data_IF_882050438732
#
_entry.id   IF_882050438732
#
_cell.length_a   1.000
_cell.length_b   1.000
_cell.length_c   1.000
_cell.angle_alpha   90.00
_cell.angle_beta   90.00
_cell.angle_gamma   90.00
#
_symmetry.space_group_name_H-M   'P 1'
#
loop_
_entity.id
_entity.type
_entity.pdbx_description
1 polymer ?
#
# COMPACT_ATOMS: atom_id res chain seq x y z
N UNK A 1 -4.57 21.52 -12.11
CA UNK A 1 -5.31 20.24 -13.90
C UNK A 1 -6.42 19.27 -12.55
N UNK A 2 -7.22 18.89 -12.31
CA UNK A 2 -8.14 18.15 -11.72
C UNK A 2 -7.32 16.44 -11.71
N UNK A 3 -6.83 15.90 -10.41
CA UNK A 3 -6.48 14.94 -10.14
C UNK A 3 -7.24 13.88 -9.28
N UNK A 4 -7.31 12.49 -9.45
CA UNK A 4 -7.59 11.51 -9.02
C UNK A 4 -6.71 11.15 -7.85
N UNK A 5 -7.08 10.31 -6.79
CA UNK A 5 -6.22 9.83 -5.57
C UNK A 5 -7.29 8.78 -5.14
N UNK A 6 -6.70 7.17 -4.96
CA UNK A 6 -6.98 6.63 -3.90
C UNK A 6 -7.61 6.71 -2.78
N UNK A 7 -8.26 6.23 -1.78
CA UNK A 7 -8.46 6.78 -0.42
C UNK A 7 -7.28 6.24 0.34
N UNK A 8 -7.15 4.85 -0.26
CA UNK A 8 -6.04 3.95 0.81
C UNK A 8 -6.22 3.95 2.42
N UNK A 9 -7.09 3.97 2.79
CA UNK A 9 -7.55 4.39 4.10
C UNK A 9 -7.48 5.54 4.46
N UNK A 10 -7.30 6.94 3.50
CA UNK A 10 -7.34 7.92 4.67
C UNK A 10 -8.54 8.57 4.00
N UNK A 11 -8.98 9.22 5.10
CA UNK A 11 -11.01 9.98 5.37
C UNK A 11 -10.58 11.14 4.75
N UNK A 12 -11.64 11.82 4.10
CA UNK A 12 -11.57 13.48 3.83
C UNK A 12 -12.98 13.70 3.83
N UNK A 13 -13.30 15.13 4.11
CA UNK A 13 -14.58 15.34 3.36
C UNK A 13 -15.18 15.95 2.04
N UNK A 14 -16.51 16.28 1.29
CA UNK A 14 -16.29 17.11 0.50
C UNK A 14 -16.08 18.88 1.06
N UNK A 15 -14.92 19.44 -0.22
CA UNK A 15 -14.66 20.75 0.58
C UNK A 15 -13.41 20.69 0.78
N UNK A 16 -12.67 19.57 1.79
CA UNK A 16 -11.69 19.33 2.38
C UNK A 16 -10.91 20.40 1.31
N UNK A 17 -9.32 21.13 1.81
CA UNK A 17 -7.83 21.45 1.18
C UNK A 17 -7.61 20.15 0.83
N UNK A 18 -6.74 20.19 0.06
CA UNK A 18 -5.32 19.21 -0.33
C UNK A 18 -4.06 19.99 -1.16
N UNK A 19 -2.73 19.48 -0.34
CA UNK A 19 -1.40 19.75 -0.47
C UNK A 19 -1.47 18.82 -1.72
N UNK A 20 -1.28 18.28 -2.90
CA UNK A 20 -0.95 17.82 -4.14
C UNK A 20 0.94 17.22 -3.90
N UNK A 21 1.48 18.49 -3.22
CA UNK A 21 2.79 18.34 -3.13
C UNK A 21 3.19 17.21 -1.52
N UNK A 22 2.56 17.19 -0.98
CA UNK A 22 2.80 16.15 0.06
C UNK A 22 1.66 14.97 0.08
N UNK A 23 0.87 15.21 -1.12
CA UNK A 23 -0.42 14.21 -1.23
C UNK A 23 -1.18 14.34 0.53
N UNK A 24 -1.32 15.32 0.70
CA UNK A 24 -2.43 15.05 2.43
C UNK A 24 -3.01 16.36 2.44
N UNK A 25 -4.30 15.55 2.63
CA UNK A 25 -5.66 16.64 3.52
C UNK A 25 -5.13 17.59 4.35
N UNK A 26 -5.32 18.82 4.03
CA UNK A 26 -5.03 19.95 5.51
C UNK A 26 -6.26 20.32 6.45
N UNK A 27 -6.93 19.19 6.75
CA UNK A 27 -7.80 19.23 7.70
C UNK A 27 -9.18 20.42 7.95
N UNK A 28 -8.95 21.47 7.15
CA UNK A 28 -9.95 22.37 6.65
C UNK A 28 -10.41 22.88 5.46
N UNK A 29 -12.23 22.73 5.32
CA UNK A 29 -12.46 23.06 3.70
C UNK A 29 -12.40 24.47 3.38
N UNK A 30 -12.59 24.68 2.18
CA UNK A 30 -12.95 25.90 1.24
C UNK A 30 -14.38 26.57 1.54
N UNK A 31 -15.34 25.96 2.51
CA UNK A 31 -16.37 26.73 2.72
C UNK A 31 -15.97 27.27 4.40
N UNK A 32 -17.02 28.04 4.22
CA UNK A 32 -17.10 28.97 5.61
C UNK A 32 -18.24 28.34 6.07
N UNK A 33 -19.36 27.83 5.71
CA UNK A 33 -20.88 27.25 6.47
C UNK A 33 -20.59 25.89 6.03
N UNK A 34 -21.40 24.91 6.34
CA UNK A 34 -21.10 24.10 6.24
C UNK A 34 -22.07 23.62 5.16
N UNK A 35 -21.25 23.14 4.08
CA UNK A 35 -22.12 22.80 2.93
C UNK A 35 -23.60 21.71 2.34
N UNK A 36 -24.78 22.61 2.23
CA UNK A 36 -26.14 22.27 2.35
C UNK A 36 -26.18 20.63 1.64
N UNK A 37 -26.79 20.03 1.99
CA UNK A 37 -27.26 18.38 1.24
C UNK A 37 -27.90 18.80 -0.22
N UNK A 38 -28.55 19.53 -0.41
CA UNK A 38 -29.05 19.67 -1.56
C UNK A 38 -27.95 20.33 -2.53
N UNK A 39 -27.11 20.71 -2.13
CA UNK A 39 -25.81 21.05 -2.98
C UNK A 39 -24.66 19.87 -3.71
N UNK A 40 -24.87 19.08 -2.64
CA UNK A 40 -24.56 17.54 -3.06
C UNK A 40 -25.18 16.90 -3.91
N UNK A 41 -24.52 16.83 -5.00
CA UNK A 41 -24.65 15.48 -6.13
C UNK A 41 -24.39 14.16 -5.69
N UNK A 42 -25.52 13.54 -5.60
CA UNK A 42 -25.34 12.02 -5.26
C UNK A 42 -26.04 11.36 -6.41
N UNK A 43 -25.12 10.22 -7.06
CA UNK A 43 -25.47 9.36 -8.12
C UNK A 43 -24.83 7.81 -7.43
N UNK A 44 -26.33 6.83 -7.55
CA UNK A 44 -26.12 5.56 -7.47
C UNK A 44 -25.40 4.69 -8.40
N UNK A 45 -24.35 4.10 -8.04
CA UNK A 45 -23.29 4.05 -9.17
C UNK A 45 -22.92 2.19 -8.72
N UNK A 46 -23.63 1.68 -8.17
CA UNK A 46 -23.44 0.31 -7.43
C UNK A 46 -22.73 -0.24 -8.24
N UNK A 47 -22.02 -1.11 -8.43
CA UNK A 47 -20.73 -2.27 -8.46
C UNK A 47 -19.69 -2.73 -7.88
N UNK A 48 -19.31 -3.89 -8.25
CA UNK A 48 -18.14 -4.99 -7.90
C UNK A 48 -17.11 -5.19 -9.17
N UNK A 49 -16.20 -4.79 -8.12
CA UNK A 49 -14.85 -5.67 -9.14
C UNK A 49 -13.83 -6.15 -8.55
N UNK A 50 -13.49 -7.30 -8.83
CA UNK A 50 -12.44 -8.34 -8.75
C UNK A 50 -11.28 -8.42 -9.44
N UNK A 51 -10.16 -8.19 -8.87
CA UNK A 51 -8.64 -8.35 -9.26
C UNK A 51 -8.40 -9.35 -8.57
N UNK A 52 -7.17 -10.25 -9.35
CA UNK A 52 -6.44 -11.46 -8.80
C UNK A 52 -4.97 -11.13 -8.78
N UNK A 53 -3.96 -10.82 -7.50
CA UNK A 53 -2.54 -11.44 -7.61
C UNK A 53 -1.72 -12.46 -7.41
N UNK A 54 -1.37 -12.97 -8.71
CA UNK A 54 -0.09 -14.11 -7.78
C UNK A 54 1.56 -13.97 -8.11
N UNK A 55 1.72 -12.56 -7.92
CA UNK A 55 2.98 -12.50 -7.67
C UNK A 55 3.10 -10.90 -6.67
N UNK A 56 3.92 -10.72 -5.75
CA UNK A 56 4.58 -9.98 -5.04
C UNK A 56 5.09 -8.58 -5.79
N UNK A 57 4.87 -8.72 -6.97
CA UNK A 57 5.23 -7.28 -7.56
C UNK A 57 4.87 -6.44 -6.76
N UNK A 58 5.68 -4.84 -6.29
CA UNK A 58 5.17 -3.70 -6.06
C UNK A 58 4.36 -3.01 -7.65
N UNK A 59 4.78 -3.16 -8.71
CA UNK A 59 3.88 -2.79 -10.03
C UNK A 59 2.41 -3.67 -10.04
N UNK A 60 2.66 -4.56 -9.81
CA UNK A 60 1.32 -5.44 -10.09
C UNK A 60 0.36 -5.06 -8.97
N UNK A 61 1.00 -4.39 -7.69
CA UNK A 61 -0.14 -4.02 -6.39
C UNK A 61 -0.83 -2.90 -7.07
N UNK A 62 0.48 -1.91 -7.12
CA UNK A 62 -0.20 -0.18 -8.27
C UNK A 62 -1.20 -0.13 -8.97
N UNK A 63 -0.67 -1.08 -9.81
CA UNK A 63 -1.76 -1.45 -10.97
C UNK A 63 -3.21 -1.54 -11.09
N UNK A 64 -3.26 -3.04 -9.80
CA UNK A 64 -4.36 -3.55 -9.94
C UNK A 64 -5.19 -2.82 -8.48
N UNK A 65 -4.16 -1.85 -7.80
CA UNK A 65 -5.48 -0.88 -6.78
C UNK A 65 -5.35 0.50 -7.59
N UNK A 66 -5.03 0.72 -8.76
CA UNK A 66 -5.37 2.01 -9.64
C UNK A 66 -5.07 3.04 -8.58
N UNK A 67 -3.63 2.80 -8.38
CA UNK A 67 -2.64 3.82 -8.01
C UNK A 67 -2.08 4.72 -8.99
N UNK A 68 -2.10 5.59 -9.31
CA UNK A 68 -1.50 6.71 -10.66
C UNK A 68 -1.12 7.59 -10.25
N UNK A 69 -0.38 8.21 -11.75
CA UNK A 69 0.50 9.01 -11.12
C UNK A 69 1.50 9.63 -10.07
N UNK A 70 1.11 10.54 -10.04
CA UNK A 70 2.49 11.14 -8.46
C UNK A 70 2.11 10.39 -7.27
N UNK A 71 0.60 9.70 -7.02
CA UNK A 71 0.39 8.88 -5.83
C UNK A 71 1.13 7.74 -5.79
N UNK A 72 1.54 7.04 -6.99
CA UNK A 72 2.85 6.27 -6.79
C UNK A 72 3.86 6.94 -5.83
N UNK A 73 4.20 7.77 -6.69
CA UNK A 73 5.39 8.59 -6.18
C UNK A 73 5.36 8.79 -4.61
N UNK A 74 4.61 9.07 -3.97
CA UNK A 74 4.19 9.73 -2.68
C UNK A 74 3.92 8.29 -1.79
N UNK A 75 3.63 7.02 -2.21
CA UNK A 75 3.58 5.79 -1.69
C UNK A 75 4.88 5.77 -1.56
N UNK A 76 5.73 5.72 -2.47
CA UNK A 76 7.32 4.45 -2.71
C UNK A 76 8.41 5.84 -1.29
N UNK A 77 8.01 7.01 -1.95
CA UNK A 77 8.69 7.78 -0.75
C UNK A 77 8.48 7.43 0.63
N UNK A 78 7.04 7.30 1.22
CA UNK A 78 6.38 7.17 2.95
C UNK A 78 6.16 8.54 2.58
N UNK A 79 5.90 9.28 1.71
CA UNK A 79 5.12 10.91 1.81
C UNK A 79 3.84 10.06 2.90
N UNK A 80 3.46 8.99 2.16
CA UNK A 80 1.68 8.86 2.81
C UNK A 80 1.61 8.23 3.75
N UNK A 81 0.65 8.31 4.71
CA UNK A 81 0.45 6.73 5.40
C UNK A 81 -0.92 6.15 5.05
N UNK A 82 -0.63 4.81 4.71
CA UNK A 82 -2.30 4.13 4.57
C UNK A 82 -2.68 3.40 5.78
N UNK A 83 -4.02 3.02 5.35
CA UNK A 83 -4.58 2.33 6.24
C UNK A 83 -5.37 1.32 5.84
N UNK A 84 -6.48 0.39 6.21
CA UNK A 84 -7.55 -0.25 5.88
C UNK A 84 -6.62 -1.34 4.75
N UNK A 85 -7.40 -1.27 4.09
CA UNK A 85 -6.76 -1.71 2.61
C UNK A 85 -5.79 -1.42 2.25
N UNK A 86 -5.31 -0.51 2.38
CA UNK A 86 -3.85 0.24 1.95
C UNK A 86 -2.54 -0.14 1.95
N UNK A 87 -2.58 -1.14 3.34
CA UNK A 87 -1.67 -1.40 3.89
C UNK A 87 -1.06 -2.67 3.18
N UNK A 88 -1.85 -3.47 2.45
CA UNK A 88 -1.26 -4.48 1.39
C UNK A 88 -0.09 -3.50 0.61
N UNK A 89 -0.04 -2.72 0.12
CA UNK A 89 0.80 -2.12 -0.11
C UNK A 89 2.31 -2.26 0.23
N UNK A 90 2.28 -2.27 1.66
CA UNK A 90 3.33 -2.56 3.06
C UNK A 90 3.26 -4.01 2.93
N UNK A 91 2.49 -4.90 2.50
CA UNK A 91 2.83 -6.19 2.68
C UNK A 91 4.27 -6.74 1.46
N UNK A 92 4.58 -8.14 2.28
CA UNK A 92 5.69 -8.40 1.02
C UNK A 92 6.27 -9.81 1.43
N UNK A 93 6.58 -10.80 0.63
CA UNK A 93 7.02 -11.90 0.66
C UNK A 93 8.12 -11.98 1.95
N UNK A 94 8.27 -12.91 3.07
CA UNK A 94 9.20 -13.01 3.74
C UNK A 94 10.17 -13.71 3.52
N UNK A 95 10.49 -14.54 1.96
CA UNK A 95 11.72 -14.78 1.02
C UNK A 95 11.26 -15.47 0.09
N UNK A 96 12.30 -15.99 -0.55
CA UNK A 96 12.02 -16.51 -2.37
C UNK A 96 11.25 -17.50 -2.20
N UNK A 97 10.85 -18.37 -0.95
CA UNK A 97 9.90 -19.72 -0.88
C UNK A 97 8.41 -19.16 -0.36
N UNK A 98 8.56 -18.15 -0.46
CA UNK A 98 7.07 -18.03 -0.06
C UNK A 98 6.31 -16.87 -1.29
N UNK A 99 4.99 -17.86 -1.69
CA UNK A 99 4.40 -17.64 -2.33
C UNK A 99 2.92 -16.91 -2.33
N UNK A 100 1.91 -16.30 -2.64
CA UNK A 100 0.66 -15.85 -2.40
C UNK A 100 0.09 -15.77 -3.45
N UNK A 101 -1.48 -15.86 -3.43
CA UNK A 101 -2.63 -15.57 -4.40
C UNK A 101 -3.51 -14.60 -3.40
N UNK A 102 -3.89 -13.42 -4.01
CA UNK A 102 -4.54 -12.22 -3.71
C UNK A 102 -5.85 -12.07 -4.11
N UNK A 103 -6.89 -11.76 -3.82
CA UNK A 103 -8.12 -11.06 -4.01
C UNK A 103 -8.41 -9.61 -3.64
N UNK A 104 -8.30 -9.03 -4.63
CA UNK A 104 -9.03 -7.08 -3.88
C UNK A 104 -10.23 -7.20 -4.65
N UNK A 105 -11.32 -7.07 -4.25
CA UNK A 105 -12.58 -6.77 -3.78
C UNK A 105 -13.17 -5.49 -4.13
N UNK A 106 -13.43 -4.99 -4.52
CA UNK A 106 -13.65 -3.31 -4.74
C UNK A 106 -15.18 -3.94 -5.10
N UNK A 107 -16.05 -2.92 -4.21
CA UNK A 107 -17.52 -2.58 -3.75
C UNK A 107 -17.33 -1.05 -4.09
N UNK A 108 -18.54 -0.72 -5.30
CA UNK A 108 -18.41 0.75 -5.25
C UNK A 108 -20.34 1.04 -4.81
N UNK A 109 -20.37 2.05 -4.59
CA UNK A 109 -22.15 2.33 -3.79
C UNK A 109 -22.53 3.46 -4.73
N UNK A 110 -21.79 3.91 -4.13
CA UNK A 110 -22.38 5.73 -4.67
C UNK A 110 -21.30 7.00 -5.08
N UNK A 111 -21.45 7.89 -5.70
CA UNK A 111 -20.50 9.43 -5.65
C UNK A 111 -20.98 10.17 -5.22
N UNK A 112 -20.78 11.36 -4.62
CA UNK A 112 -20.84 12.06 -4.53
C UNK A 112 -19.82 13.38 -4.79
N UNK A 113 -20.63 14.58 -5.24
CA UNK A 113 -19.95 15.18 -6.02
C UNK A 113 -20.40 16.99 -5.83
N UNK A 114 -19.37 17.97 -5.67
CA UNK A 114 -20.10 19.59 -5.68
C UNK A 114 -19.57 20.02 -6.81
N UNK A 115 -21.43 21.00 -7.41
CA UNK A 115 -21.18 21.77 -8.78
C UNK A 115 -21.22 22.97 -8.73
N UNK A 116 -19.41 22.79 -8.93
CA UNK A 116 -18.99 24.41 -8.62
C UNK A 116 -19.59 25.11 -9.65
N UNK A 117 -20.31 25.34 -10.84
CA UNK A 117 -21.07 25.60 -11.47
C UNK A 117 -21.99 26.48 -11.21
N UNK A 118 -22.75 26.16 -9.62
CA UNK A 118 -24.12 26.55 -9.19
C UNK A 118 -23.63 27.57 -8.37
N UNK A 119 -24.34 28.60 -8.24
CA UNK A 119 -24.15 30.08 -7.83
C UNK A 119 -24.52 29.86 -5.99
N UNK A 120 -25.14 29.39 -5.64
CA UNK A 120 -25.09 29.01 -3.97
C UNK A 120 -23.71 28.46 -3.43
N UNK A 121 -23.09 27.33 -4.28
CA UNK A 121 -21.93 26.21 -4.19
C UNK A 121 -20.82 27.80 -4.14
N UNK A 122 -20.94 28.52 -5.10
CA UNK A 122 -20.12 29.54 -5.13
C UNK A 122 -19.89 30.56 -4.25
N UNK A 123 -21.17 31.13 -3.85
CA UNK A 123 -21.50 31.91 -2.86
C UNK A 123 -20.92 31.45 -0.99
N UNK A 124 -20.77 30.54 -1.02
CA UNK A 124 -20.10 29.72 0.15
C UNK A 124 -18.55 29.47 0.12
N UNK A 125 -18.21 29.69 -1.15
CA UNK A 125 -16.53 30.03 -0.72
C UNK A 125 -15.70 30.96 -0.06
N UNK A 126 -14.77 30.59 0.72
CA UNK A 126 -14.26 30.84 1.60
C UNK A 126 -12.94 32.07 1.35
N UNK A 127 -12.27 32.77 0.60
CA UNK A 127 -11.04 33.22 0.68
C UNK A 127 -10.29 33.12 2.07
N UNK A 128 -11.03 33.53 2.88
CA UNK A 128 -10.22 33.22 4.28
C UNK A 128 -9.70 31.90 4.49
N UNK A 129 -10.23 30.61 4.23
CA UNK A 129 -10.31 30.00 4.23
C UNK A 129 -8.89 29.02 3.27
N UNK A 130 -9.03 30.00 2.36
CA UNK A 130 -8.10 29.61 1.06
C UNK A 130 -6.46 29.94 1.65
N UNK A 131 -6.86 30.98 2.37
CA UNK A 131 -5.17 32.22 2.41
C UNK A 131 -4.65 31.44 3.64
N UNK A 132 -5.15 30.98 4.72
CA UNK A 132 -5.18 30.18 5.44
C UNK A 132 -4.24 29.15 5.82
N UNK A 133 -4.45 28.16 4.31
CA UNK A 133 -3.91 27.40 3.60
C UNK A 133 -2.59 27.59 2.94
N UNK A 134 -1.79 28.38 3.09
CA UNK A 134 -1.08 28.35 1.80
C UNK A 134 -0.34 27.69 1.31
N UNK A 135 -0.29 26.26 1.55
CA UNK A 135 -0.10 25.21 0.49
C UNK A 135 -1.29 24.13 0.08
N UNK A 136 -2.14 24.71 0.04
CA UNK A 136 -3.35 23.85 -0.37
C UNK A 136 -3.47 24.73 -2.06
N UNK A 137 -3.34 23.08 -2.86
CA UNK A 137 -3.63 23.77 -4.43
C UNK A 137 -4.81 22.82 -4.64
N UNK A 138 -5.61 22.03 -4.41
CA UNK A 138 -6.40 20.99 -4.89
C UNK A 138 -7.55 21.41 -3.39
N UNK A 139 -8.82 21.21 -3.53
CA UNK A 139 -9.88 20.52 -2.92
C UNK A 139 -10.82 19.64 -3.46
N UNK A 140 -11.14 18.61 -2.22
CA UNK A 140 -11.99 17.48 -2.46
C UNK A 140 -13.58 18.15 -3.17
N UNK A 141 -13.90 17.80 -4.65
CA UNK A 141 -14.59 17.93 -5.39
C UNK A 141 -15.88 16.87 -5.64
N UNK A 142 -15.15 15.76 -5.19
CA UNK A 142 -15.98 14.36 -5.56
C UNK A 142 -15.45 13.16 -4.61
N UNK A 143 -15.90 12.29 -3.88
CA UNK A 143 -16.01 11.09 -2.98
C UNK A 143 -16.47 10.25 -3.69
N UNK A 144 -15.73 9.05 -4.43
CA UNK A 144 -16.69 8.25 -4.61
C UNK A 144 -16.62 6.97 -3.71
N UNK A 145 -17.81 6.30 -3.19
CA UNK A 145 -17.92 5.30 -1.94
C UNK A 145 -17.85 3.87 -1.66
N UNK A 146 -17.82 3.08 -1.37
CA UNK A 146 -18.08 1.72 -1.39
C UNK A 146 -17.13 0.96 -0.04
N UNK A 147 -16.21 -0.38 -0.41
CA UNK A 147 -15.47 -0.66 0.19
C UNK A 147 -14.29 -1.39 -0.24
N UNK A 148 -12.62 -1.59 -0.23
CA UNK A 148 -11.98 -2.49 -0.93
C UNK A 148 -11.57 -3.12 0.71
N UNK A 149 -11.89 -4.80 0.31
CA UNK A 149 -11.25 -6.13 0.98
C UNK A 149 -10.59 -6.46 0.06
N UNK A 150 -8.76 -6.79 0.48
CA UNK A 150 -7.89 -7.38 0.12
C UNK A 150 -7.61 -9.19 0.99
N UNK A 151 -8.42 -10.24 0.32
CA UNK A 151 -7.73 -11.31 1.06
C UNK A 151 -6.77 -12.10 0.37
N UNK A 152 -5.42 -12.48 1.10
CA UNK A 152 -4.43 -12.73 0.67
C UNK A 152 -4.03 -14.24 1.66
N UNK A 153 -4.05 -15.63 0.74
CA UNK A 153 -3.48 -16.41 0.74
C UNK A 153 -1.79 -16.65 0.66
N UNK A 154 -1.10 -16.86 1.80
CA UNK A 154 0.37 -17.47 1.74
C UNK A 154 0.51 -18.94 1.80
N UNK A 155 1.74 -19.07 1.04
CA UNK A 155 2.62 -20.75 1.70
C UNK A 155 4.19 -20.33 1.33
N UNK A 156 4.49 -20.95 2.74
CA UNK A 156 5.91 -20.75 2.23
C UNK A 156 6.44 -22.27 1.80
N UNK A 157 7.20 -22.47 1.21
CA UNK A 157 7.26 -23.70 0.24
C UNK A 157 8.85 -24.48 0.45
N UNK A 158 8.78 -25.59 0.94
CA UNK A 158 9.79 -26.69 1.24
C UNK A 158 10.83 -26.93 -0.39
N UNK A 159 11.86 -27.22 0.50
CA UNK A 159 13.04 -27.60 -0.80
C UNK A 159 11.98 -28.67 -2.11
N UNK A 160 11.62 -29.70 -1.39
CA UNK A 160 11.36 -30.42 -2.26
C UNK A 160 9.87 -30.27 -3.52
N UNK A 161 9.32 -28.91 -2.71
CA UNK A 161 8.10 -28.71 -3.74
C UNK A 161 8.32 -27.77 -5.26
N UNK A 162 7.57 -28.40 -5.52
CA UNK A 162 7.21 -27.96 -7.04
C UNK A 162 6.60 -26.47 -7.01
N UNK A 163 7.43 -25.52 -7.48
CA UNK A 163 6.45 -23.59 -7.46
C UNK A 163 5.22 -24.32 -8.41
N UNK A 164 5.29 -24.74 -9.05
CA UNK A 164 4.22 -24.71 -10.23
C UNK A 164 2.76 -25.15 -9.31
N UNK A 165 2.93 -26.27 -8.27
CA UNK A 165 1.69 -27.47 -7.51
C UNK A 165 1.47 -25.88 -6.61
N UNK A 166 2.38 -25.36 -6.03
CA UNK A 166 2.04 -23.98 -4.99
C UNK A 166 1.03 -23.16 -5.44
N UNK A 167 1.70 -22.70 -6.45
CA UNK A 167 0.77 -21.92 -7.14
C UNK A 167 -0.59 -21.80 -7.53
N UNK A 168 -0.63 -23.28 -8.43
CA UNK A 168 -1.72 -23.94 -8.71
C UNK A 168 -2.54 -24.01 -7.58
N UNK A 169 -2.30 -24.62 -6.18
CA UNK A 169 -2.90 -24.68 -5.39
C UNK A 169 -3.24 -23.36 -4.45
N UNK A 170 -2.63 -22.44 -4.41
CA UNK A 170 -2.96 -21.10 -3.96
C UNK A 170 -4.38 -20.54 -5.21
N UNK A 171 -3.94 -20.59 -5.99
CA UNK A 171 -5.07 -19.85 -6.80
C UNK A 171 -6.24 -20.78 -6.94
N UNK A 172 -6.36 -22.33 -6.77
CA UNK A 172 -7.28 -22.91 -6.46
C UNK A 172 -7.97 -22.56 -5.09
N UNK A 173 -7.25 -22.34 -4.01
CA UNK A 173 -7.55 -21.97 -2.60
C UNK A 173 -8.22 -20.80 -2.50
N UNK A 174 -7.66 -19.48 -3.23
CA UNK A 174 -7.86 -18.38 -3.41
C UNK A 174 -9.99 -18.30 -4.06
N UNK A 175 -9.64 -18.77 -4.88
CA UNK A 175 -10.68 -18.92 -6.03
C UNK A 175 -12.23 -19.45 -5.40
N UNK A 176 -11.75 -20.06 -4.30
CA UNK A 176 -12.70 -20.24 -3.36
C UNK A 176 -13.80 -19.00 -2.45
N UNK A 177 -12.72 -18.66 -2.39
CA UNK A 177 -13.60 -17.05 -2.13
C UNK A 177 -14.59 -16.24 -2.76
N UNK A 178 -15.96 -15.89 -2.54
CA UNK A 178 -17.24 -15.31 -3.62
C UNK A 178 -17.52 -14.28 -2.79
N UNK A 179 -18.07 -13.45 -3.54
CA UNK A 179 -18.42 -11.88 -3.16
C UNK A 179 -19.58 -12.00 -3.48
N UNK A 180 -20.37 -11.83 -2.31
CA UNK A 180 -22.16 -12.07 -2.23
C UNK A 180 -23.07 -13.12 -2.68
N UNK A 181 -24.25 -13.77 -2.75
CA UNK A 181 -25.03 -15.10 -2.82
C UNK A 181 -25.60 -15.45 -1.09
N UNK A 182 -26.84 -16.12 -1.79
CA UNK A 182 -27.89 -16.42 -0.67
C UNK A 182 -27.42 -17.96 -0.30
N UNK A 183 -26.44 -18.13 -1.02
CA UNK A 183 -26.45 -19.80 -1.11
C UNK A 183 -25.59 -20.60 0.16
N UNK A 184 -27.01 -20.86 1.39
CA UNK A 184 -26.35 -21.65 2.81
C UNK A 184 -25.19 -22.99 1.85
N UNK A 185 -24.43 -23.17 0.86
CA UNK A 185 -23.26 -23.76 0.74
C UNK A 185 -22.66 -23.48 2.19
N UNK A 186 -22.30 -23.95 2.90
CA UNK A 186 -21.10 -24.33 3.82
C UNK A 186 -20.02 -24.90 3.27
N UNK A 187 -19.14 -24.49 3.06
CA UNK A 187 -18.20 -24.63 2.92
C UNK A 187 -16.67 -25.88 3.72
N UNK A 188 -17.09 -26.65 2.88
CA UNK A 188 -16.83 -28.02 3.57
C UNK A 188 -14.65 -28.51 3.07
N UNK A 189 -14.19 -28.33 4.38
CA UNK A 189 -12.80 -27.85 4.12
C UNK A 189 -12.11 -29.34 3.39
N UNK A 190 -10.99 -28.73 2.48
CA UNK A 190 -10.82 -30.01 1.20
C UNK A 190 -10.07 -30.94 1.84
N UNK A 191 -10.57 -31.89 1.96
CA UNK A 191 -9.45 -33.29 2.42
C UNK A 191 -8.31 -33.01 1.89
N UNK A 192 -7.49 -32.48 0.94
CA UNK A 192 -6.61 -32.32 0.26
C UNK A 192 -5.67 -31.13 0.83
N UNK A 193 -6.59 -30.25 1.73
CA UNK A 193 -5.59 -29.18 2.25
C UNK A 193 -5.13 -29.63 3.28
N UNK A 194 -5.08 -30.49 3.84
CA UNK A 194 -4.16 -30.96 4.87
C UNK A 194 -2.48 -31.02 5.05
N UNK A 195 -2.02 -31.04 3.92
CA UNK A 195 -0.73 -31.38 3.72
C UNK A 195 0.27 -30.07 3.36
N UNK A 196 -0.51 -28.77 3.22
CA UNK A 196 0.49 -27.80 3.50
C UNK A 196 -0.36 -26.81 4.32
N UNK A 197 0.80 -26.01 4.88
CA UNK A 197 -0.09 -24.96 5.97
C UNK A 197 -0.10 -23.64 5.18
N UNK A 198 -1.25 -23.30 5.10
CA UNK A 198 -1.52 -21.80 4.25
C UNK A 198 -1.64 -20.76 5.62
N UNK A 199 -1.18 -19.77 5.43
CA UNK A 199 -1.49 -18.96 6.15
C UNK A 199 -2.51 -17.78 5.36
N UNK A 200 -3.32 -16.80 6.33
CA UNK A 200 -4.34 -16.19 6.19
C UNK A 200 -4.21 -15.20 6.12
N UNK A 201 -4.41 -13.81 5.38
CA UNK A 201 -4.29 -12.54 5.75
C UNK A 201 -5.81 -11.47 4.95
N UNK A 202 -6.47 -10.74 5.99
CA UNK A 202 -7.64 -10.01 5.26
C UNK A 202 -7.14 -8.12 5.90
N UNK A 203 -7.45 -7.57 5.26
CA UNK A 203 -7.18 -6.03 4.93
C UNK A 203 -8.42 -5.47 4.49
N UNK A 204 -9.44 -4.63 5.11
CA UNK A 204 -10.69 -4.12 4.78
C UNK A 204 -10.48 -2.61 5.07
N UNK A 205 -11.03 -1.91 4.84
CA UNK A 205 -11.45 -0.58 5.14
C UNK A 205 -12.79 -0.41 6.01
N UNK A 206 -13.31 -1.03 5.56
CA UNK A 206 -14.79 -1.08 6.23
C UNK A 206 -15.23 -2.22 6.63
N UNK A 207 -14.81 -2.40 8.52
CA UNK A 207 -15.13 -3.23 9.01
C UNK A 207 -16.41 -2.77 9.72
N UNK A 208 -17.52 -4.12 10.00
CA UNK A 208 -19.00 -3.55 10.56
C UNK A 208 -18.82 -3.30 11.62
N UNK A 209 -19.27 -2.66 12.77
CA UNK A 209 -19.59 -2.15 13.85
C UNK A 209 -19.41 -3.46 14.84
N UNK A 210 -18.90 -4.27 15.60
CA UNK A 210 -18.61 -5.32 16.49
C UNK A 210 -18.99 -6.57 15.93
N UNK A 211 -18.58 -6.86 14.61
CA UNK A 211 -18.25 -8.17 13.93
C UNK A 211 -16.20 -8.59 14.45
N UNK A 212 -16.27 -9.79 14.21
CA UNK A 212 -14.59 -9.86 14.43
C UNK A 212 -13.95 -9.99 13.23
N UNK A 213 -12.93 -9.77 12.81
CA UNK A 213 -12.11 -9.71 11.85
C UNK A 213 -11.81 -11.00 11.38
N UNK A 214 -12.41 -11.90 10.55
CA UNK A 214 -12.09 -13.21 10.38
C UNK A 214 -10.60 -13.39 10.66
N UNK A 215 -10.75 -15.03 11.50
CA UNK A 215 -9.24 -15.15 11.89
C UNK A 215 -8.88 -16.61 11.27
N UNK A 216 -9.18 -16.83 10.24
CA UNK A 216 -9.20 -18.31 9.58
C UNK A 216 -9.70 -17.99 7.76
N UNK A 217 -9.19 -18.21 6.81
CA UNK A 217 -9.69 -18.46 5.78
C UNK A 217 -11.29 -18.80 5.27
N UNK A 218 -11.97 -20.19 6.55
CA UNK A 218 -12.99 -20.32 6.40
C UNK A 218 -14.00 -19.03 7.03
N UNK A 219 -14.13 -18.05 7.90
CA UNK A 219 -14.26 -17.18 8.23
C UNK A 219 -14.28 -16.18 7.67
N UNK A 220 -13.33 -15.87 6.77
CA UNK A 220 -13.05 -14.94 5.88
C UNK A 220 -13.96 -15.07 4.01
N UNK A 221 -13.91 -16.70 4.23
CA UNK A 221 -14.87 -17.49 2.93
C UNK A 221 -16.42 -16.58 3.49
N UNK A 222 -16.85 -16.76 4.71
CA UNK A 222 -18.49 -16.20 5.19
C UNK A 222 -18.41 -15.03 5.41
N UNK A 223 -17.65 -13.93 5.66
CA UNK A 223 -17.22 -12.68 5.41
C UNK A 223 -17.21 -11.69 4.58
N UNK A 224 -16.57 -12.26 3.28
CA UNK A 224 -16.73 -12.14 2.29
C UNK A 224 -17.70 -12.31 1.41
N UNK A 225 -18.82 -13.03 1.71
CA UNK A 225 -20.32 -13.35 1.22
C UNK A 225 -20.59 -12.19 1.42
N UNK A 226 -21.30 -11.64 3.09
CA UNK A 226 -21.55 -10.84 3.64
C UNK A 226 -21.03 -9.25 3.67
N UNK A 227 -20.20 -9.10 2.95
CA UNK A 227 -19.27 -7.90 2.28
C UNK A 227 -19.94 -6.74 1.71
N UNK A 228 -21.21 -7.15 0.20
CA UNK A 228 -21.86 -6.24 0.31
C UNK A 228 -23.12 -5.84 0.87
N UNK A 229 -23.72 -6.64 1.98
CA UNK A 229 -24.73 -6.31 2.96
C UNK A 229 -24.06 -5.08 4.29
N UNK A 230 -22.65 -5.77 4.82
CA UNK A 230 -21.92 -4.46 5.36
C UNK A 230 -22.10 -3.65 4.52
N UNK A 231 -21.46 -3.09 3.16
CA UNK A 231 -21.25 -1.96 2.91
C UNK A 231 -22.65 -1.30 2.66
N UNK A 232 -23.34 -1.92 2.78
CA UNK A 232 -24.85 -1.41 2.41
C UNK A 232 -25.47 -0.88 3.45
N UNK A 233 -25.20 -1.50 4.97
CA UNK A 233 -25.83 -0.88 5.78
C UNK A 233 -25.06 0.20 6.44
N UNK A 234 -23.89 0.12 6.19
CA UNK A 234 -22.84 1.59 6.30
C UNK A 234 -23.39 2.59 6.02
N UNK A 235 -22.70 3.97 6.81
CA UNK A 235 -22.77 5.62 6.36
C UNK A 235 -24.18 5.34 5.38
N UNK A 236 -25.44 5.28 5.58
CA UNK A 236 -26.44 5.10 4.98
C UNK A 236 -26.36 4.76 3.28
N UNK A 237 -25.69 3.58 3.65
CA UNK A 237 -25.19 2.61 2.19
C UNK A 237 -24.41 3.40 1.22
N UNK A 238 -23.67 4.54 2.17
CA UNK A 238 -22.29 4.91 0.78
C UNK A 238 -21.60 3.69 1.32
N UNK A 239 -20.97 3.86 2.45
CA UNK A 239 -20.13 2.51 2.96
C UNK A 239 -18.43 3.72 3.10
N UNK A 240 -17.67 3.69 2.85
CA UNK A 240 -16.20 4.60 3.16
C UNK A 240 -15.87 5.00 1.59
N UNK A 241 -14.74 6.05 1.82
CA UNK A 241 -14.47 6.55 0.92
C UNK A 241 -13.12 5.36 0.19
N UNK A 242 -13.47 5.36 -1.50
CA UNK A 242 -12.72 4.59 -1.87
C UNK A 242 -11.33 5.30 -2.84
N UNK A 243 -12.27 6.63 -3.48
CA UNK A 243 -11.69 7.57 -4.38
C UNK A 243 -11.90 8.81 -4.24
N UNK A 244 -11.29 9.96 -4.55
CA UNK A 244 -11.40 11.50 -4.57
C UNK A 244 -10.75 11.64 -5.65
N UNK A 245 -11.78 12.75 -6.08
CA UNK A 245 -11.16 13.70 -7.13
C UNK A 245 -11.25 14.62 -6.71
N UNK A 246 -9.85 15.46 -6.91
CA UNK A 246 -9.41 16.81 -6.46
C UNK A 246 -8.98 17.93 -7.66
N UNK A 247 -10.46 19.22 -7.26
CA UNK A 247 -10.22 20.29 -8.19
C UNK A 247 -9.41 21.34 -7.94
N UNK A 248 -8.27 21.79 -8.52
CA UNK A 248 -7.26 22.79 -8.50
C UNK A 248 -8.24 24.09 -7.77
N UNK A 249 -7.53 24.76 -7.06
CA UNK A 249 -8.16 26.30 -6.28
C UNK A 249 -7.83 27.04 -7.69
N UNK A 250 -6.92 26.93 -8.50
CA UNK A 250 -7.09 27.68 -9.27
C UNK A 250 -7.99 27.72 -10.49
N UNK A 251 -8.76 26.61 -10.53
CA UNK A 251 -10.01 26.31 -11.55
C UNK A 251 -11.41 27.81 -10.97
N UNK A 252 -10.99 28.09 -9.89
CA UNK A 252 -12.22 28.97 -9.02
C UNK A 252 -11.51 30.25 -7.97
N UNK A 253 -10.27 30.85 -8.98
CA UNK A 253 -9.60 31.89 -8.74
C UNK A 253 -10.36 32.86 -8.84
N UNK A 254 -11.44 33.33 -10.22
CA UNK A 254 -12.44 33.88 -9.95
C UNK A 254 -13.64 34.19 -8.95
N UNK A 255 -13.62 32.97 -8.44
CA UNK A 255 -14.91 33.33 -7.03
C UNK A 255 -13.83 33.65 -5.81
N UNK A 256 -12.65 33.06 -5.68
CA UNK A 256 -11.72 33.67 -4.52
C UNK A 256 -11.20 35.05 -4.80
N UNK A 257 -11.29 35.76 -5.42
CA UNK A 257 -10.68 36.48 -5.72
C UNK A 257 -9.13 36.76 -6.08
N UNK A 258 -8.30 37.85 -5.88
CA UNK A 258 -6.55 37.34 -6.06
C UNK A 258 -6.34 36.66 -4.39
N UNK A 259 -6.06 35.69 -4.71
CA UNK A 259 -5.00 34.92 -3.86
C UNK A 259 -3.46 34.63 -4.55
N UNK A 260 -2.61 35.00 -3.86
CA UNK A 260 -1.63 34.92 -4.45
C UNK A 260 -0.91 33.14 -4.33
N UNK A 261 -2.10 31.96 -3.73
CA UNK A 261 -1.17 30.64 -3.47
C UNK A 261 -2.39 30.68 -4.91
N UNK A 262 -2.96 30.97 -5.67
CA UNK A 262 -3.94 30.73 -6.93
C UNK A 262 -3.00 30.20 -7.73
N UNK A 263 -2.05 31.56 -7.54
CA UNK A 263 -0.91 31.02 -8.88
C UNK A 263 0.19 30.20 -8.89
N UNK A 264 0.05 29.16 -8.49
CA UNK A 264 1.09 28.29 -8.17
C UNK A 264 0.98 27.32 -9.15
N UNK A 265 1.93 27.04 -10.02
CA UNK A 265 2.22 25.82 -10.90
C UNK A 265 2.65 24.50 -10.47
N UNK A 266 1.37 23.90 -10.46
CA UNK A 266 1.76 22.24 -10.09
C UNK A 266 2.32 21.82 -11.30
N UNK A 267 3.69 21.46 -11.15
CA UNK A 267 4.23 20.47 -12.35
C UNK A 267 3.98 18.95 -11.80
N UNK A 268 4.04 18.19 -12.75
CA UNK A 268 3.60 16.29 -12.79
C UNK A 268 5.00 16.51 -12.66
N UNK A 269 5.04 15.23 -12.00
CA UNK A 269 6.58 13.96 -11.98
C UNK A 269 6.30 12.89 -13.35
N UNK A 270 7.95 13.28 -14.31
CA UNK A 270 7.79 12.77 -14.90
C UNK A 270 7.50 11.23 -14.70
N UNK A 271 6.68 10.53 -15.96
CA UNK A 271 6.04 9.20 -15.54
C UNK A 271 7.62 8.32 -15.58
N UNK A 272 8.48 8.43 -16.44
CA UNK A 272 9.17 7.36 -16.72
C UNK A 272 9.81 8.01 -15.17
N UNK A 273 10.98 8.84 -14.66
CA UNK A 273 10.79 8.59 -13.36
C UNK A 273 10.29 7.93 -12.39
N UNK A 274 8.73 8.05 -12.04
CA UNK A 274 8.11 7.16 -11.51
C UNK A 274 8.51 5.82 -11.48
N UNK A 275 8.45 5.50 -13.09
CA UNK A 275 8.36 4.07 -13.30
C UNK A 275 9.80 3.18 -13.31
N UNK A 276 10.43 3.99 -13.14
CA UNK A 276 12.00 3.81 -12.56
C UNK A 276 12.13 3.57 -11.15
N UNK A 277 11.44 4.24 -10.57
CA UNK A 277 11.50 4.15 -9.48
C UNK A 277 11.01 2.78 -8.59
N UNK A 278 9.37 2.56 -9.39
CA UNK A 278 9.00 1.08 -9.14
C UNK A 278 9.79 -0.01 -9.69
N UNK A 279 10.28 0.15 -10.61
CA UNK A 279 11.22 -1.28 -11.31
C UNK A 279 12.38 -1.62 -10.19
N UNK A 280 13.04 -0.21 -9.90
CA UNK A 280 14.28 -0.25 -8.61
C UNK A 280 13.70 -1.08 -6.99
N UNK A 281 12.39 -0.67 -6.64
CA UNK A 281 11.62 -1.43 -5.72
C UNK A 281 11.39 -2.77 -5.83
N UNK A 282 11.01 -3.21 -6.73
CA UNK A 282 10.91 -4.73 -7.53
C UNK A 282 12.40 -5.15 -7.37
N UNK A 283 13.37 -4.65 -7.84
CA UNK A 283 14.60 -5.32 -8.11
C UNK A 283 15.24 -5.36 -6.57
N UNK A 284 15.05 -4.46 -5.70
CA UNK A 284 15.01 -4.48 -4.31
C UNK A 284 14.52 -5.53 -3.54
N UNK A 285 12.89 -5.65 -3.78
CA UNK A 285 12.04 -6.64 -2.85
C UNK A 285 12.70 -8.35 -3.84
N UNK A 286 12.94 -8.53 -5.06
CA UNK A 286 13.38 -9.52 -5.46
C UNK A 286 14.89 -9.97 -5.01
N UNK A 287 16.01 -9.10 -4.75
CA UNK A 287 17.47 -9.07 -4.18
C UNK A 287 17.22 -9.71 -2.50
N UNK A 288 16.43 -9.41 -1.72
CA UNK A 288 16.26 -9.19 -0.67
C UNK A 288 15.57 -10.97 -0.11
N UNK A 289 15.02 -11.33 -1.22
CA UNK A 289 14.68 -12.89 -0.90
C UNK A 289 15.65 -14.16 -1.19
N UNK A 290 16.49 -13.94 -1.99
CA UNK A 290 17.62 -15.32 -1.83
C UNK A 290 17.67 -15.93 -0.42
N UNK A 291 17.59 -16.99 -0.11
CA UNK A 291 18.24 -17.32 1.11
C UNK A 291 19.39 -18.11 1.16
N UNK A 292 20.29 -17.29 1.45
CA UNK A 292 21.89 -17.87 1.42
C UNK A 292 22.16 -19.27 1.75
N UNK A 293 22.66 -19.74 0.43
CA UNK A 293 23.32 -21.42 0.75
C UNK A 293 23.43 -21.59 1.67
N UNK A 294 23.40 -22.90 2.65
CA UNK A 294 23.64 -22.97 4.45
C UNK A 294 25.40 -22.15 4.83
N UNK A 295 25.78 -22.47 3.64
CA UNK A 295 27.96 -21.79 3.74
C UNK A 295 27.38 -20.72 3.94
N UNK A 296 26.65 -19.60 3.84
CA UNK A 296 26.55 -18.07 4.18
C UNK A 296 26.05 -18.00 5.15
N UNK A 297 25.86 -18.72 6.33
CA UNK A 297 25.43 -17.98 7.59
C UNK A 297 26.38 -17.30 8.14
N UNK A 298 26.32 -15.93 8.36
CA UNK A 298 27.58 -15.67 9.25
C UNK A 298 28.22 -14.60 8.11
N UNK A 299 28.31 -14.36 6.52
CA UNK A 299 28.21 -13.53 5.57
C UNK A 299 27.83 -12.20 5.63
N UNK A 300 29.28 -11.38 5.73
CA UNK A 300 28.87 -9.84 5.75
C UNK A 300 28.46 -9.49 3.98
N UNK A 301 27.24 -8.71 3.73
CA UNK A 301 27.08 -8.02 2.68
C UNK A 301 27.02 -6.74 2.50
N UNK A 302 27.44 -6.12 1.68
CA UNK A 302 26.90 -4.92 1.09
C UNK A 302 26.01 -4.41 -0.17
N UNK A 303 25.28 -3.19 -0.72
CA UNK A 303 25.26 -2.69 -1.72
C UNK A 303 25.14 -1.63 -2.26
N UNK A 304 25.71 -1.68 -2.89
CA UNK A 304 26.25 0.08 -4.02
C UNK A 304 26.30 -0.11 -4.80
N UNK A 305 25.43 0.84 -5.64
CA UNK A 305 24.71 1.14 -7.17
C UNK A 305 24.53 0.02 -7.95
N UNK A 306 23.68 -0.39 -7.00
CA UNK A 306 22.76 -1.54 -7.94
C UNK A 306 23.34 -2.44 -8.37
N UNK A 307 24.46 -2.65 -7.51
CA UNK A 307 25.07 -4.24 -7.49
C UNK A 307 25.25 -4.59 -5.40
N UNK A 308 25.38 -5.93 -5.78
CA UNK A 308 25.60 -6.79 -4.08
C UNK A 308 26.66 -7.10 -3.65
N UNK A 309 27.56 -6.66 -3.19
CA UNK A 309 29.16 -7.08 -3.03
C UNK A 309 29.32 -7.97 -1.64
N UNK A 310 29.61 -9.59 -1.34
CA UNK A 310 30.23 -10.54 -0.57
C UNK A 310 30.91 -9.40 -0.03
N UNK A 311 31.29 -9.04 1.19
CA UNK A 311 32.65 -8.98 1.97
C UNK A 311 33.34 -9.84 3.07
N UNK A 312 32.32 -11.40 2.91
CA UNK A 312 32.96 -12.45 3.31
C UNK A 312 32.24 -13.17 4.79
N UNK A 313 32.31 -14.82 4.61
CA UNK A 313 31.68 -14.82 6.16
C UNK A 313 32.52 -16.04 6.57
N UNK A 314 32.42 -16.03 8.16
CA UNK A 314 33.17 -16.81 8.91
C UNK A 314 33.71 -18.25 9.41
N UNK A 315 33.56 -18.91 7.94
CA UNK A 315 34.02 -20.25 7.74
C UNK A 315 35.18 -20.58 6.31
N UNK A 316 35.59 -20.02 6.17
CA UNK A 316 36.09 -19.88 4.24
C UNK A 316 37.41 -18.73 4.32
N UNK A 317 38.35 -19.59 3.92
CA UNK A 317 39.64 -18.37 3.89
C UNK A 317 39.47 -17.76 2.63
N UNK A 318 38.78 -17.98 1.51
CA UNK A 318 38.25 -18.03 0.16
C UNK A 318 37.76 -16.68 -0.23
N UNK A 319 38.53 -15.30 -0.64
CA UNK A 319 37.76 -14.06 -0.71
C UNK A 319 38.37 -14.22 -2.30
N UNK A 320 36.93 -14.81 -3.31
CA UNK A 320 37.16 -14.83 -4.56
C UNK A 320 36.53 -13.01 -5.13
N UNK A 321 37.13 -12.39 -5.54
CA UNK A 321 36.91 -11.26 -5.70
C UNK A 321 36.56 -11.13 -7.45
N UNK A 322 35.73 -11.31 -7.73
CA UNK A 322 35.88 -10.92 -9.48
C UNK A 322 35.45 -9.20 -9.91
N UNK A 323 36.34 -8.69 -9.61
CA UNK A 323 37.35 -7.53 -10.34
C UNK A 323 38.54 -7.16 -9.63
N UNK A 324 39.55 -6.72 -10.61
CA UNK A 324 40.45 -5.89 -9.96
C UNK A 324 40.34 -4.32 -9.93
N UNK A 325 40.41 -3.95 -9.15
CA UNK A 325 40.71 -2.22 -8.75
C UNK A 325 41.33 -2.35 -7.14
N UNK A 326 42.33 -1.68 -7.34
CA UNK A 326 43.09 -0.89 -6.25
C UNK A 326 42.19 -0.29 -5.20
N UNK A 327 42.17 -0.81 -3.96
CA UNK A 327 41.62 -0.80 -2.47
C UNK A 327 42.82 0.10 -1.60
N UNK A 328 43.18 1.18 -1.74
CA UNK A 328 43.64 1.72 -0.36
C UNK A 328 42.86 1.71 0.66
N UNK A 329 43.18 0.64 2.00
CA UNK A 329 42.28 0.53 3.33
C UNK A 329 42.41 1.63 3.87
N UNK A 330 41.52 2.30 4.15
CA UNK A 330 40.85 2.62 5.41
C UNK A 330 39.79 2.19 5.77
N UNK A 331 40.02 1.33 6.95
CA UNK A 331 39.01 0.62 8.30
C UNK A 331 38.53 1.78 9.47
N UNK A 332 37.67 2.72 8.85
CA UNK A 332 37.66 2.56 10.91
C UNK A 332 35.86 2.94 10.48
N UNK A 333 34.86 2.08 11.56
CA UNK A 333 33.93 2.38 12.49
C UNK A 333 33.13 1.75 13.02
N UNK A 334 33.87 2.37 14.33
CA UNK A 334 33.19 1.55 15.77
C UNK A 334 31.38 1.72 15.55
N UNK A 335 30.03 0.58 16.00
CA UNK A 335 29.19 1.14 15.94
C UNK A 335 28.64 1.60 17.34
N UNK A 336 28.37 2.72 17.85
CA UNK A 336 27.39 2.97 18.95
C UNK A 336 26.38 2.88 19.01
N UNK A 337 25.71 3.08 20.63
CA UNK A 337 24.71 2.78 19.96
C UNK A 337 23.67 4.25 20.14
N UNK A 338 22.12 5.10 20.32
CA UNK A 338 22.30 6.56 20.01
C UNK A 338 22.32 7.17 21.39
N UNK A 339 22.60 6.43 22.58
CA UNK A 339 23.48 7.10 23.89
C UNK A 339 24.82 7.18 23.58
N UNK A 340 25.52 6.36 22.85
CA UNK A 340 26.88 6.92 22.90
C UNK A 340 27.53 5.63 24.12
N UNK A 341 26.80 4.42 24.38
CA UNK A 341 27.52 3.96 24.97
C UNK A 341 27.74 2.33 24.22
N UNK A 342 29.09 1.48 24.79
CA UNK A 342 29.52 0.06 23.78
C UNK A 342 28.02 -0.53 23.88
N UNK A 343 27.99 -1.54 23.19
CA UNK A 343 27.03 -2.57 23.34
C UNK A 343 27.77 -4.10 24.25
N UNK A 344 27.91 -4.09 24.96
CA UNK A 344 28.53 -5.62 25.50
C UNK A 344 27.68 -6.11 25.49
N UNK A 345 27.56 -6.90 24.03
CA UNK A 345 27.11 -8.48 24.88
C UNK A 345 27.42 -9.72 23.46
N UNK A 346 28.61 -9.91 23.31
CA UNK A 346 29.13 -10.83 22.63
C UNK A 346 30.56 -11.07 22.89
N UNK A 347 30.99 -11.78 24.27
CA UNK A 347 31.74 -12.61 24.67
C UNK A 347 31.36 -13.21 25.34
N UNK A 348 31.59 -14.99 25.05
CA UNK A 348 31.63 -15.85 24.97
C UNK A 348 31.48 -17.05 23.82
N UNK A 349 32.88 -17.05 23.51
CA UNK A 349 33.27 -18.42 23.11
C UNK A 349 34.75 -18.30 22.87
N UNK A 350 35.51 -18.37 24.19
CA UNK A 350 37.23 -18.91 24.32
C UNK A 350 37.10 -20.28 23.62
N UNK A 351 37.90 -19.98 22.15
CA UNK A 351 38.64 -21.50 21.70
C UNK A 351 39.93 -21.20 21.43
N UNK A 352 41.01 -22.17 22.62
CA UNK A 352 42.22 -21.60 22.51
C UNK A 352 43.03 -22.14 21.50
N UNK A 353 43.95 -21.88 21.28
CA UNK A 353 44.97 -21.50 20.23
C UNK A 353 45.53 -22.94 20.48
N UNK A 354 46.09 -23.89 19.63
CA UNK A 354 47.49 -24.94 19.63
C UNK A 354 47.93 -24.68 18.19
N UNK A 355 48.70 -24.25 17.81
CA UNK A 355 49.96 -24.07 17.28
C UNK A 355 50.35 -25.43 16.66
N UNK A 356 50.87 -26.08 15.41
CA UNK A 356 51.84 -26.93 14.99
C UNK A 356 51.81 -27.14 13.45
N UNK A 357 52.72 -26.88 12.17
CA UNK A 357 53.87 -26.35 12.09
C UNK A 357 54.52 -25.30 11.00
#
# INVERSE_FOLDING_TARGET
MTIHRQALGRIAQLGELYDAHTDTFCGNGIFNDKLPEEEKDMIDNGHNDLKYIYNDAMKEKLDKLHIEGELKASFLSGAIQVGGSGKYLDSTSKSARESSATLICKITTKSESINISHCNVTSLLSSDSVTNMPNATHFVSGIRWGAIAIATVKCTREESDDKKEIEAALKAKIAKIKIGGSGHGEYKKDAHDKSRQFQFELLIDALPNGDDVPQDFEQAIEFMKKLPVYVANANGGKGVPIHYTLMPLSAIKTCLGNIESLDRIVNSIDEDAINKAIRIFDEMNESIRPNPPKWRFGASVAYFKDKLYYLGGGSTNRVDLLMVMKIERYIDYQRMNRNGLKLESFQKYEFLSELHR
#
